data_IF_922657273716
#
_entry.id   IF_922657273716
#
_cell.length_a   1.000
_cell.length_b   1.000
_cell.length_c   1.000
_cell.angle_alpha   90.00
_cell.angle_beta   90.00
_cell.angle_gamma   90.00
#
_symmetry.space_group_name_H-M   'P 1'
#
loop_
_entity.id
_entity.type
_entity.pdbx_description
1 polymer ?
#
# COMPACT_ATOMS: atom_id res chain seq x y z
N UNK A 1 -10.99 -13.97 3.33
CA UNK A 1 -11.08 -12.77 4.06
C UNK A 1 -10.99 -12.44 5.49
N UNK A 2 -10.28 -11.29 5.64
CA UNK A 2 -9.10 -11.60 6.90
C UNK A 2 -10.42 -10.46 7.80
N UNK A 3 -9.78 -10.32 9.17
CA UNK A 3 -10.86 -9.01 9.82
C UNK A 3 -10.02 -7.93 9.79
N UNK A 4 -10.33 -6.82 9.17
CA UNK A 4 -10.43 -5.27 9.28
C UNK A 4 -11.57 -4.60 9.06
N UNK A 5 -11.13 -3.19 9.35
CA UNK A 5 -11.90 -1.65 9.59
C UNK A 5 -12.70 -1.99 8.33
N UNK A 6 -12.89 -2.36 7.53
CA UNK A 6 -13.60 -1.73 6.02
C UNK A 6 -13.97 -2.66 5.26
N UNK A 7 -15.25 -2.54 4.68
CA UNK A 7 -15.02 -3.21 3.48
C UNK A 7 -15.75 -4.89 3.80
N UNK A 8 -16.03 -5.88 3.13
CA UNK A 8 -16.07 -7.07 3.80
C UNK A 8 -15.48 -7.66 4.89
N UNK A 9 -14.04 -7.25 5.26
CA UNK A 9 -13.91 -7.58 6.53
C UNK A 9 -13.89 -7.18 7.56
N UNK A 10 -14.40 -6.10 7.62
CA UNK A 10 -15.26 -5.18 8.78
C UNK A 10 -16.45 -6.10 9.07
N UNK A 11 -17.51 -6.23 7.61
CA UNK A 11 -18.46 -7.26 8.43
C UNK A 11 -18.25 -8.71 9.22
N UNK A 12 -16.57 -9.32 8.74
CA UNK A 12 -16.16 -10.95 8.95
C UNK A 12 -15.99 -9.94 10.90
N UNK A 13 -15.28 -9.11 10.92
CA UNK A 13 -14.87 -8.22 12.32
C UNK A 13 -16.38 -8.45 13.17
N UNK A 14 -17.12 -7.91 12.52
CA UNK A 14 -18.49 -7.97 13.61
C UNK A 14 -19.22 -8.80 13.89
N UNK A 15 -19.06 -9.54 13.22
CA UNK A 15 -19.63 -11.13 13.39
C UNK A 15 -19.24 -11.89 14.36
N UNK A 16 -17.26 -11.69 14.45
CA UNK A 16 -16.93 -12.47 15.24
C UNK A 16 -16.56 -12.02 16.70
N UNK A 17 -16.49 -10.67 16.50
CA UNK A 17 -16.80 -9.91 18.21
C UNK A 17 -17.89 -9.92 18.80
N UNK A 18 -19.04 -9.98 18.11
CA UNK A 18 -20.22 -10.57 18.74
C UNK A 18 -20.70 -11.86 19.05
N UNK A 19 -20.04 -12.71 18.85
CA UNK A 19 -19.82 -14.47 18.69
C UNK A 19 -19.05 -14.13 20.14
N UNK A 20 -17.77 -13.39 20.25
CA UNK A 20 -16.94 -13.66 21.44
C UNK A 20 -17.75 -12.63 22.44
N UNK A 21 -18.49 -11.77 22.36
CA UNK A 21 -19.23 -11.32 23.39
C UNK A 21 -20.45 -12.76 24.11
N UNK A 22 -20.93 -13.58 23.35
CA UNK A 22 -21.93 -14.15 23.65
C UNK A 22 -21.04 -15.26 24.40
N UNK A 23 -19.92 -15.76 24.44
CA UNK A 23 -18.69 -16.57 24.63
C UNK A 23 -18.66 -16.06 26.33
N UNK A 24 -18.17 -14.81 26.54
CA UNK A 24 -18.16 -13.90 27.68
C UNK A 24 -19.29 -13.71 28.08
N UNK A 25 -20.51 -13.81 28.13
CA UNK A 25 -21.61 -13.44 28.55
C UNK A 25 -22.09 -15.02 29.14
N UNK A 26 -22.01 -16.12 27.92
CA UNK A 26 -21.88 -17.54 28.95
C UNK A 26 -20.86 -17.86 30.17
N UNK A 27 -19.85 -16.92 30.56
CA UNK A 27 -18.53 -17.25 31.87
C UNK A 27 -17.75 -17.80 30.95
N UNK A 28 -16.93 -17.57 29.77
CA UNK A 28 -16.05 -17.70 29.13
C UNK A 28 -14.32 -17.18 29.62
N UNK A 29 -14.19 -17.64 30.16
CA UNK A 29 -12.57 -17.33 31.04
C UNK A 29 -11.69 -17.01 30.04
N UNK A 30 -11.08 -17.88 29.12
CA UNK A 30 -10.33 -17.96 28.12
C UNK A 30 -10.52 -17.68 26.47
N UNK A 31 -9.82 -17.43 25.37
CA UNK A 31 -10.29 -17.65 24.05
C UNK A 31 -10.81 -19.12 23.86
N UNK A 32 -11.99 -18.93 23.50
CA UNK A 32 -12.88 -20.05 23.02
C UNK A 32 -13.00 -20.29 21.72
N UNK A 33 -13.36 -19.52 21.04
CA UNK A 33 -14.16 -19.32 19.54
C UNK A 33 -13.03 -20.15 18.41
N UNK A 34 -11.68 -20.64 18.63
CA UNK A 34 -10.32 -21.35 17.83
C UNK A 34 -10.90 -22.33 18.58
N UNK A 35 -11.36 -22.93 19.24
CA UNK A 35 -11.44 -24.35 19.90
C UNK A 35 -12.84 -25.03 19.17
N UNK A 36 -13.75 -24.12 18.26
CA UNK A 36 -14.90 -24.55 17.56
C UNK A 36 -14.27 -25.12 16.44
N UNK A 37 -13.34 -24.47 15.99
CA UNK A 37 -12.66 -24.40 14.24
C UNK A 37 -12.46 -25.94 14.18
N UNK A 38 -11.73 -27.02 15.00
CA UNK A 38 -11.80 -28.73 14.78
C UNK A 38 -12.93 -29.18 14.40
N UNK A 39 -14.17 -28.71 15.50
CA UNK A 39 -15.36 -29.23 14.99
C UNK A 39 -15.95 -28.88 13.74
N UNK A 40 -16.29 -27.58 13.43
CA UNK A 40 -16.22 -27.19 12.04
C UNK A 40 -15.72 -27.82 10.71
N UNK A 41 -14.49 -27.73 10.47
CA UNK A 41 -13.62 -28.48 9.95
C UNK A 41 -14.45 -30.16 9.85
N UNK A 42 -14.39 -30.87 10.65
CA UNK A 42 -14.75 -32.22 10.72
C UNK A 42 -16.40 -32.27 10.29
N UNK A 43 -17.10 -31.45 10.69
CA UNK A 43 -18.55 -31.51 10.55
C UNK A 43 -18.91 -30.75 8.58
N UNK A 44 -17.74 -30.04 8.32
CA UNK A 44 -18.42 -29.09 6.94
C UNK A 44 -17.16 -29.71 5.98
N UNK A 45 -16.12 -29.83 6.14
CA UNK A 45 -14.56 -29.98 5.58
C UNK A 45 -14.43 -30.85 4.13
N UNK A 46 -15.83 -31.58 4.02
CA UNK A 46 -15.97 -32.62 3.18
C UNK A 46 -16.38 -31.63 1.89
N UNK A 47 -17.76 -31.20 1.96
CA UNK A 47 -18.40 -30.18 1.61
C UNK A 47 -17.42 -28.79 0.96
N UNK A 48 -16.75 -28.28 1.86
CA UNK A 48 -16.11 -27.16 1.91
C UNK A 48 -14.29 -27.55 2.21
N UNK A 49 -13.51 -27.73 1.30
CA UNK A 49 -11.97 -28.40 1.31
C UNK A 49 -11.19 -27.23 1.62
N UNK A 50 -11.31 -25.72 1.18
CA UNK A 50 -10.60 -24.51 1.83
C UNK A 50 -10.74 -24.69 3.09
N UNK A 51 -11.68 -25.30 3.99
CA UNK A 51 -12.03 -25.02 5.43
C UNK A 51 -10.83 -26.05 5.81
N UNK A 52 -10.31 -27.11 5.32
CA UNK A 52 -9.26 -27.91 6.01
C UNK A 52 -8.18 -27.00 5.52
N UNK A 53 -7.92 -26.34 4.17
CA UNK A 53 -6.65 -26.01 3.49
C UNK A 53 -6.63 -24.93 4.43
N UNK A 54 -7.60 -24.12 5.25
CA UNK A 54 -7.66 -22.91 5.71
C UNK A 54 -7.61 -22.81 7.63
N UNK A 55 -7.27 -24.19 7.70
CA UNK A 55 -7.60 -24.65 9.20
C UNK A 55 -6.65 -23.73 10.26
N UNK A 56 -5.33 -24.08 10.29
CA UNK A 56 -4.39 -23.11 10.79
C UNK A 56 -4.66 -21.80 10.89
N UNK A 57 -4.89 -20.99 9.76
CA UNK A 57 -5.26 -19.61 9.82
C UNK A 57 -5.98 -19.00 10.52
N UNK A 58 -7.29 -19.98 9.90
CA UNK A 58 -8.73 -19.50 10.37
C UNK A 58 -8.57 -19.94 12.44
N UNK A 59 -7.67 -20.92 12.70
CA UNK A 59 -7.29 -21.04 13.85
C UNK A 59 -7.07 -19.93 14.69
N UNK A 60 -5.82 -19.52 14.12
CA UNK A 60 -4.73 -18.30 14.79
C UNK A 60 -5.64 -17.43 14.37
N UNK A 61 -6.38 -16.76 13.02
CA UNK A 61 -7.08 -15.35 13.54
C UNK A 61 -7.97 -15.42 14.37
N UNK A 62 -8.88 -16.37 14.72
CA UNK A 62 -9.66 -16.23 15.75
C UNK A 62 -9.26 -16.47 16.92
N UNK A 63 -8.10 -16.64 17.69
CA UNK A 63 -7.46 -16.71 18.93
C UNK A 63 -6.71 -15.55 18.72
N UNK A 64 -6.33 -14.52 17.54
CA UNK A 64 -5.28 -13.45 17.77
C UNK A 64 -6.44 -12.49 18.02
N UNK A 65 -7.47 -11.82 17.12
CA UNK A 65 -8.88 -10.84 17.53
C UNK A 65 -9.59 -11.49 18.52
N UNK A 66 -9.77 -12.70 18.91
CA UNK A 66 -10.43 -12.57 20.49
C UNK A 66 -9.54 -12.20 21.79
N UNK A 67 -8.35 -13.06 21.49
CA UNK A 67 -7.28 -12.25 22.48
C UNK A 67 -7.18 -10.88 22.84
N UNK A 68 -7.27 -10.08 21.67
CA UNK A 68 -7.16 -8.69 21.49
C UNK A 68 -8.20 -8.26 21.83
N UNK A 69 -9.29 -8.81 21.27
CA UNK A 69 -10.98 -7.69 21.20
C UNK A 69 -11.11 -7.95 23.05
N UNK A 70 -11.14 -9.06 23.19
CA UNK A 70 -11.42 -9.53 24.86
C UNK A 70 -10.84 -8.50 25.96
N UNK A 71 -9.56 -7.69 25.81
CA UNK A 71 -9.22 -6.91 26.70
C UNK A 71 -10.08 -5.75 26.53
N UNK A 72 -10.34 -5.29 25.27
CA UNK A 72 -11.51 -4.13 25.06
C UNK A 72 -12.78 -4.43 24.96
N UNK A 73 -13.39 -5.42 25.11
CA UNK A 73 -14.15 -6.29 25.91
C UNK A 73 -15.00 -5.88 26.90
N UNK A 74 -13.93 -6.15 27.69
CA UNK A 74 -14.49 -6.29 29.71
C UNK A 74 -14.02 -4.59 29.83
N UNK A 75 -12.99 -4.06 29.52
CA UNK A 75 -13.24 -2.85 29.64
C UNK A 75 -14.61 -2.08 29.28
N UNK A 76 -14.76 -2.65 27.42
CA UNK A 76 -15.79 -1.72 27.50
C UNK A 76 -16.86 -1.58 27.77
N UNK A 77 -17.35 -2.98 28.16
CA UNK A 77 -19.06 -3.36 28.98
C UNK A 77 -18.49 -2.64 29.94
N UNK A 78 -17.64 -2.66 30.93
CA UNK A 78 -17.45 -2.34 32.21
C UNK A 78 -17.78 -0.43 32.01
N UNK A 79 -17.37 0.50 31.36
CA UNK A 79 -17.65 2.01 30.83
C UNK A 79 -19.34 1.79 30.21
N UNK A 80 -19.63 0.87 29.64
CA UNK A 80 -21.20 0.68 29.23
C UNK A 80 -22.17 0.97 30.23
N UNK A 81 -21.30 -0.05 31.36
CA UNK A 81 -22.22 -0.31 31.88
C UNK A 81 -22.81 0.72 33.16
N UNK A 82 -21.26 1.58 33.68
CA UNK A 82 -21.03 2.80 34.08
C UNK A 82 -22.31 4.37 33.62
N UNK A 83 -22.17 4.00 31.91
CA UNK A 83 -22.57 5.03 30.97
C UNK A 83 -24.53 5.13 31.11
N UNK A 84 -24.58 3.83 31.55
CA UNK A 84 -25.55 3.37 31.45
C UNK A 84 -26.64 2.76 32.88
N UNK A 85 -26.11 3.20 33.89
CA UNK A 85 -26.66 2.79 35.05
C UNK A 85 -27.79 3.57 35.41
N UNK A 86 -28.12 4.43 35.30
CA UNK A 86 -29.27 4.85 35.65
C UNK A 86 -30.24 5.57 34.35
N UNK A 87 -30.14 4.56 32.98
CA UNK A 87 -31.06 4.40 32.16
C UNK A 87 -32.26 3.28 32.69
N UNK A 88 -32.98 3.16 31.80
CA UNK A 88 -34.38 2.19 31.93
C UNK A 88 -34.47 2.18 30.69
N UNK A 89 -35.34 1.19 31.16
CA UNK A 89 -36.25 0.46 29.56
C UNK A 89 -36.94 1.49 28.46
N UNK A 90 -36.71 1.78 27.13
CA UNK A 90 -37.05 2.83 26.41
C UNK A 90 -35.89 3.92 26.72
N UNK A 91 -35.16 3.89 27.46
CA UNK A 91 -34.18 5.28 27.08
C UNK A 91 -33.19 5.12 25.99
N UNK A 92 -32.25 6.14 26.06
CA UNK A 92 -31.42 6.40 25.13
C UNK A 92 -29.92 6.76 25.41
N UNK A 93 -29.12 5.82 24.80
CA UNK A 93 -27.15 6.28 25.31
C UNK A 93 -27.23 7.27 24.14
N UNK A 94 -26.49 8.45 24.80
CA UNK A 94 -26.10 9.33 23.97
C UNK A 94 -25.27 9.72 23.24
N UNK A 95 -25.39 10.06 21.68
CA UNK A 95 -24.66 9.35 21.11
C UNK A 95 -23.16 10.09 21.13
N UNK A 96 -22.97 11.09 21.99
CA UNK A 96 -21.21 11.62 22.44
C UNK A 96 -21.01 10.32 23.11
N UNK A 97 -20.93 9.71 23.97
CA UNK A 97 -20.79 8.43 25.15
C UNK A 97 -20.32 7.34 23.87
N UNK A 98 -21.88 7.19 23.12
CA UNK A 98 -21.06 5.94 22.02
C UNK A 98 -20.00 6.42 21.31
N UNK A 99 -20.00 7.85 20.53
CA UNK A 99 -18.72 8.03 20.34
C UNK A 99 -17.44 7.91 20.70
N UNK A 100 -17.75 8.45 22.08
CA UNK A 100 -16.19 7.82 22.89
C UNK A 100 -16.18 6.63 23.38
N UNK A 101 -16.83 5.90 23.73
CA UNK A 101 -16.54 4.19 23.51
C UNK A 101 -15.93 3.78 22.32
N UNK A 102 -16.11 4.19 21.24
CA UNK A 102 -15.60 3.36 19.53
C UNK A 102 -14.76 4.54 19.78
N UNK A 103 -14.34 5.81 19.52
CA UNK A 103 -12.76 6.55 18.74
C UNK A 103 -12.04 6.75 20.06
N UNK A 104 -12.22 6.85 21.62
CA UNK A 104 -11.47 6.84 22.59
C UNK A 104 -10.66 5.55 23.36
N UNK A 105 -12.20 4.62 23.19
CA UNK A 105 -11.57 3.17 24.12
C UNK A 105 -12.07 1.87 22.88
N UNK A 106 -12.31 2.35 21.96
CA UNK A 106 -11.92 1.09 20.52
C UNK A 106 -13.22 0.50 20.61
N UNK A 107 -14.55 0.28 21.52
CA UNK A 107 -15.44 -0.21 21.65
C UNK A 107 -16.67 -0.10 20.74
N UNK A 108 -17.08 -1.28 19.96
CA UNK A 108 -17.71 -0.84 18.74
C UNK A 108 -19.50 -0.30 18.70
N UNK A 109 -19.58 0.48 18.36
CA UNK A 109 -20.93 0.49 17.93
C UNK A 109 -22.28 0.01 18.28
N UNK A 110 -21.69 -1.36 17.09
CA UNK A 110 -22.54 -2.39 16.92
C UNK A 110 -22.77 -3.54 18.23
N UNK A 111 -21.64 -3.37 18.82
CA UNK A 111 -21.59 -3.84 20.29
C UNK A 111 -22.46 -3.24 21.50
N UNK A 112 -22.22 -1.62 21.14
CA UNK A 112 -22.84 -1.09 22.28
C UNK A 112 -24.41 -1.26 22.13
N UNK A 113 -25.16 -1.48 20.65
CA UNK A 113 -25.95 -1.20 20.30
C UNK A 113 -26.70 -2.79 20.80
N UNK A 114 -26.31 -4.23 20.59
CA UNK A 114 -25.96 -5.09 20.66
C UNK A 114 -26.61 -5.50 22.80
N UNK A 115 -25.29 -4.77 23.76
CA UNK A 115 -25.47 -5.09 24.58
C UNK A 115 -26.75 -3.84 25.43
N UNK A 116 -27.40 -3.14 24.69
CA UNK A 116 -28.07 -2.10 25.13
C UNK A 116 -29.44 -3.15 24.70
N UNK A 117 -29.93 -3.41 23.88
CA UNK A 117 -31.13 -4.38 23.10
C UNK A 117 -31.43 -4.94 24.28
N UNK A 118 -30.74 -5.78 24.97
CA UNK A 118 -31.13 -6.71 25.98
C UNK A 118 -31.90 -6.10 26.91
N UNK A 119 -31.48 -5.00 27.57
CA UNK A 119 -32.32 -3.83 28.54
C UNK A 119 -33.18 -2.98 27.91
N UNK A 120 -33.66 -3.17 26.82
CA UNK A 120 -34.28 -2.30 25.65
C UNK A 120 -34.17 -0.79 25.81
N UNK A 121 -32.96 -0.76 25.85
CA UNK A 121 -32.05 1.02 25.78
C UNK A 121 -31.87 0.92 24.36
N UNK A 122 -31.93 2.22 23.84
CA UNK A 122 -31.43 2.23 22.50
C UNK A 122 -30.73 3.37 22.17
N UNK A 123 -29.81 3.64 21.34
CA UNK A 123 -28.49 4.36 21.07
C UNK A 123 -28.72 5.63 19.75
N UNK A 124 -28.38 6.90 20.16
CA UNK A 124 -28.75 7.84 19.50
C UNK A 124 -27.69 7.92 18.41
N UNK A 125 -28.02 7.17 16.68
CA UNK A 125 -27.30 7.16 15.86
C UNK A 125 -27.06 8.49 15.46
N UNK A 126 -28.14 9.82 15.65
CA UNK A 126 -27.70 10.87 15.36
C UNK A 126 -26.54 11.66 15.96
N UNK A 127 -26.80 11.44 17.15
CA UNK A 127 -25.59 12.21 17.80
C UNK A 127 -24.23 11.35 17.24
N UNK A 128 -24.53 9.93 17.68
CA UNK A 128 -23.18 9.14 16.99
C UNK A 128 -22.42 9.94 15.42
N UNK A 129 -23.32 10.21 14.77
CA UNK A 129 -22.91 10.12 13.46
C UNK A 129 -22.45 11.67 13.27
N UNK A 130 -23.04 12.73 14.06
CA UNK A 130 -22.34 14.22 14.05
C UNK A 130 -21.39 14.30 14.45
N UNK A 131 -20.87 13.63 16.03
CA UNK A 131 -19.90 13.38 16.12
C UNK A 131 -18.84 13.32 15.10
N UNK A 132 -18.97 11.66 14.72
CA UNK A 132 -17.49 11.68 13.87
C UNK A 132 -17.73 12.75 12.53
N UNK A 133 -18.81 13.28 12.49
CA UNK A 133 -18.48 14.18 10.96
C UNK A 133 -17.61 15.46 12.08
N UNK A 134 -18.03 15.88 13.38
CA UNK A 134 -17.31 16.56 13.66
C UNK A 134 -15.82 16.02 13.88
N UNK A 135 -15.54 15.47 13.82
CA UNK A 135 -13.98 14.95 13.98
C UNK A 135 -13.39 14.78 12.48
N UNK A 136 -13.68 14.23 11.14
CA UNK A 136 -13.63 14.44 10.27
C UNK A 136 -13.26 15.26 9.55
N UNK A 137 -14.77 16.47 10.16
CA UNK A 137 -14.30 17.51 9.58
C UNK A 137 -13.05 18.59 10.25
N UNK A 138 -12.76 18.43 11.64
CA UNK A 138 -11.55 19.18 11.92
C UNK A 138 -10.21 18.36 11.94
N UNK A 139 -10.12 16.97 11.34
CA UNK A 139 -9.13 16.36 10.48
C UNK A 139 -9.16 16.54 8.80
N UNK A 140 -10.34 17.23 8.35
CA UNK A 140 -10.26 18.08 7.07
C UNK A 140 -9.56 19.67 6.93
N UNK A 141 -10.04 20.32 8.08
CA UNK A 141 -9.87 21.41 8.28
C UNK A 141 -8.55 21.56 8.36
N UNK A 142 -7.68 20.81 9.17
CA UNK A 142 -5.91 20.70 9.39
C UNK A 142 -5.26 19.92 7.65
N UNK A 143 -6.41 19.71 7.16
CA UNK A 143 -5.63 19.12 5.47
C UNK A 143 -6.21 20.73 4.62
N UNK A 144 -6.94 21.18 4.61
CA UNK A 144 -7.26 21.83 4.07
C UNK A 144 -6.36 23.26 3.47
N UNK A 145 -5.38 23.19 4.48
CA UNK A 145 -4.91 24.73 4.26
C UNK A 145 -3.41 24.37 2.96
N UNK A 146 -3.64 23.02 2.24
CA UNK A 146 -2.83 23.17 0.72
C UNK A 146 -4.34 23.57 -0.12
N UNK A 147 -3.45 24.21 -1.11
CA UNK A 147 -5.04 24.57 -2.03
C UNK A 147 -5.35 23.42 -3.53
N UNK A 148 -4.63 22.22 -2.85
CA UNK A 148 -5.15 20.87 -4.26
C UNK A 148 -6.44 20.69 -4.53
N UNK A 149 -7.46 20.99 -4.16
CA UNK A 149 -8.84 21.05 -4.53
C UNK A 149 -9.28 21.90 -5.77
N UNK A 150 -8.66 23.04 -6.31
CA UNK A 150 -8.88 23.68 -7.37
C UNK A 150 -8.27 22.95 -8.23
N UNK A 151 -6.62 22.23 -7.98
CA UNK A 151 -5.76 21.95 -9.08
C UNK A 151 -6.40 20.67 -9.87
N UNK A 152 -7.33 19.87 -8.90
CA UNK A 152 -7.50 18.86 -9.51
C UNK A 152 -8.55 18.80 -10.87
N UNK A 153 -9.61 19.93 -10.60
CA UNK A 153 -10.87 19.91 -11.32
C UNK A 153 -10.28 20.23 -13.19
N UNK A 154 -8.67 20.58 -13.47
CA UNK A 154 -8.53 21.28 -14.59
C UNK A 154 -8.19 20.65 -15.34
N UNK A 155 -7.93 19.04 -14.78
CA UNK A 155 -7.39 17.91 -15.67
C UNK A 155 -8.43 17.17 -16.48
N UNK A 156 -9.71 17.04 -16.11
CA UNK A 156 -11.11 16.53 -16.87
C UNK A 156 -11.00 17.49 -18.32
N UNK A 157 -11.39 18.76 -18.14
CA UNK A 157 -11.48 19.35 -19.47
C UNK A 157 -9.56 19.27 -20.42
N UNK A 158 -8.69 18.86 -19.41
CA UNK A 158 -7.78 18.47 -20.68
C UNK A 158 -7.54 17.30 -21.22
N UNK A 159 -8.18 16.22 -20.15
CA UNK A 159 -8.18 14.81 -21.15
C UNK A 159 -9.31 14.81 -22.02
N UNK A 160 -10.54 15.46 -21.80
CA UNK A 160 -12.26 15.17 -22.69
C UNK A 160 -10.99 16.18 -24.00
N UNK A 161 -10.32 17.44 -23.99
CA UNK A 161 -10.10 17.95 -25.31
C UNK A 161 -8.97 17.30 -25.83
N UNK A 162 -8.08 16.60 -25.50
CA UNK A 162 -6.84 16.28 -25.97
C UNK A 162 -6.48 14.57 -25.93
N UNK A 163 -7.34 13.75 -25.32
CA UNK A 163 -6.70 12.31 -24.81
C UNK A 163 -6.28 11.77 -23.73
N UNK A 164 -5.74 10.57 -23.60
CA UNK A 164 -4.52 10.11 -22.70
C UNK A 164 -3.14 10.87 -23.68
N UNK A 165 -2.09 10.44 -22.91
CA UNK A 165 -1.27 10.70 -23.08
C UNK A 165 -0.59 9.07 -23.37
N UNK A 166 -0.01 8.69 -24.52
CA UNK A 166 0.67 7.18 -24.31
C UNK A 166 1.79 7.14 -23.65
N UNK A 167 1.46 5.84 -23.48
CA UNK A 167 3.07 5.69 -22.63
C UNK A 167 4.05 5.11 -22.99
N UNK A 168 5.59 5.40 -23.36
CA UNK A 168 6.59 4.68 -23.87
C UNK A 168 7.66 4.29 -22.75
N UNK A 169 7.44 4.99 -21.55
CA UNK A 169 8.60 4.57 -20.44
C UNK A 169 8.94 2.99 -20.19
N UNK A 170 8.30 2.02 -21.02
CA UNK A 170 8.42 0.69 -20.78
C UNK A 170 9.84 -0.11 -21.34
N UNK A 171 9.93 0.96 -22.51
CA UNK A 171 10.54 0.58 -23.70
C UNK A 171 12.27 1.64 -23.36
N UNK A 172 11.59 2.86 -23.31
CA UNK A 172 12.83 3.88 -23.69
C UNK A 172 12.37 4.73 -22.84
N UNK A 173 13.79 5.44 -22.26
CA UNK A 173 13.57 7.02 -21.56
C UNK A 173 13.74 8.27 -22.06
N UNK A 174 13.92 8.13 -23.61
CA UNK A 174 13.99 9.09 -24.58
C UNK A 174 12.95 9.54 -25.50
N UNK A 175 12.13 10.21 -25.79
CA UNK A 175 11.06 10.05 -27.31
C UNK A 175 10.91 11.49 -27.05
N UNK A 176 10.13 11.92 -28.38
CA UNK A 176 9.65 13.06 -29.62
C UNK A 176 7.99 13.02 -28.50
N UNK A 177 8.12 13.94 -28.66
CA UNK A 177 6.20 14.72 -28.47
C UNK A 177 5.57 16.13 -28.77
N UNK A 178 4.79 16.37 -28.54
CA UNK A 178 4.06 17.70 -28.56
C UNK A 178 3.19 18.09 -27.58
N UNK A 179 3.61 19.00 -26.93
CA UNK A 179 2.24 19.99 -25.66
C UNK A 179 1.29 19.78 -26.30
N UNK A 180 0.37 19.50 -25.36
CA UNK A 180 -1.62 19.48 -25.83
C UNK A 180 -1.82 20.52 -25.03
N UNK A 181 -0.67 20.82 -23.53
CA UNK A 181 -1.22 21.89 -22.51
C UNK A 181 -0.37 21.99 -21.76
N UNK A 182 -0.34 23.47 -20.82
CA UNK A 182 0.73 23.88 -20.49
C UNK A 182 -0.26 24.43 -18.94
N UNK A 183 -0.12 24.32 -17.93
CA UNK A 183 -1.42 24.87 -16.94
C UNK A 183 -0.06 25.17 -15.84
N UNK A 184 -0.44 26.73 -15.50
CA UNK A 184 -0.19 27.66 -14.84
C UNK A 184 -0.97 28.06 -13.32
N UNK A 185 -0.99 27.86 -12.03
CA UNK A 185 -1.46 27.88 -11.33
C UNK A 185 -2.98 27.23 -11.19
N UNK A 186 -3.15 26.14 -11.87
CA UNK A 186 -4.71 25.82 -11.69
C UNK A 186 -4.88 26.26 -13.19
N UNK A 187 -4.24 26.71 -14.04
CA UNK A 187 -5.14 27.22 -15.18
C UNK A 187 -4.69 26.73 -16.32
N UNK A 188 -5.50 26.58 -17.29
CA UNK A 188 -4.50 26.16 -19.23
C UNK A 188 -4.20 27.92 -19.49
N UNK A 189 -2.98 27.73 -19.85
CA UNK A 189 -2.47 28.58 -20.47
C UNK A 189 -1.81 28.70 -21.63
N UNK A 190 -1.74 29.30 -22.86
CA UNK A 190 -1.29 29.04 -24.16
C UNK A 190 0.28 29.16 -24.19
N UNK A 191 0.84 29.87 -23.25
CA UNK A 191 2.74 29.96 -22.74
C UNK A 191 3.08 30.02 -21.55
N UNK A 192 4.68 29.92 -21.08
CA UNK A 192 5.00 30.21 -20.22
C UNK A 192 6.62 30.48 -20.42
N UNK A 193 7.06 31.67 -20.28
CA UNK A 193 8.48 31.67 -19.53
C UNK A 193 9.20 31.08 -18.67
N UNK A 194 10.69 31.17 -19.12
CA UNK A 194 12.12 31.09 -18.01
C UNK A 194 11.77 31.57 -16.32
N UNK A 195 11.45 31.00 -15.60
CA UNK A 195 11.47 31.48 -14.57
C UNK A 195 9.68 30.59 -14.06
N UNK A 196 8.91 30.43 -14.87
CA UNK A 196 7.19 30.08 -14.58
C UNK A 196 7.50 28.26 -14.23
N UNK A 197 6.97 28.02 -12.82
CA UNK A 197 6.60 26.67 -12.54
C UNK A 197 5.41 26.19 -13.86
N UNK A 198 5.24 25.37 -14.20
CA UNK A 198 4.37 24.87 -15.11
C UNK A 198 4.39 23.17 -15.07
N UNK A 199 2.72 23.00 -15.13
CA UNK A 199 2.35 21.60 -15.97
C UNK A 199 2.55 21.52 -17.15
N UNK A 200 2.67 20.19 -17.48
CA UNK A 200 2.96 20.09 -19.29
C UNK A 200 2.63 18.68 -19.47
N UNK A 201 1.45 18.80 -20.12
CA UNK A 201 0.58 17.57 -20.51
C UNK A 201 1.09 17.57 -22.18
N UNK A 202 1.54 15.94 -22.24
CA UNK A 202 2.36 15.42 -23.66
C UNK A 202 1.29 14.66 -24.47
N UNK A 203 1.29 14.35 -26.04
CA UNK A 203 0.43 12.96 -26.86
C UNK A 203 0.96 11.68 -26.18
N UNK A 204 2.28 11.85 -25.94
CA UNK A 204 3.13 10.92 -25.42
C UNK A 204 4.66 10.82 -24.95
N UNK A 205 4.62 10.32 -23.85
CA UNK A 205 5.26 10.58 -23.03
C UNK A 205 6.43 9.19 -22.15
N UNK A 206 7.58 8.93 -22.18
CA UNK A 206 8.88 8.20 -21.05
C UNK A 206 8.45 8.41 -20.05
N UNK A 207 7.60 9.51 -19.49
CA UNK A 207 8.09 9.71 -18.21
C UNK A 207 7.25 8.87 -16.98
N UNK A 208 7.42 8.22 -15.84
CA UNK A 208 6.41 7.14 -15.59
C UNK A 208 5.91 8.38 -14.17
N UNK A 209 3.95 8.27 -14.62
CA UNK A 209 3.65 8.87 -13.81
C UNK A 209 3.43 8.09 -11.98
N UNK A 210 3.54 8.51 -11.11
CA UNK A 210 3.51 7.79 -9.78
C UNK A 210 2.15 7.34 -9.47
N UNK A 211 2.27 5.85 -9.54
CA UNK A 211 1.54 5.28 -9.16
C UNK A 211 2.39 3.65 -8.64
N UNK A 212 1.46 2.91 -8.25
CA UNK A 212 1.50 1.62 -7.87
C UNK A 212 2.73 1.58 -6.13
N UNK A 213 2.73 2.59 -5.76
CA UNK A 213 4.01 3.67 -4.82
C UNK A 213 5.32 3.62 -5.37
N UNK A 214 5.71 3.69 -6.59
CA UNK A 214 6.52 4.10 -7.19
C UNK A 214 6.29 5.34 -7.55
N UNK A 215 7.33 6.60 -7.23
CA UNK A 215 7.20 7.58 -7.00
C UNK A 215 7.90 8.11 -8.73
N UNK A 216 7.03 9.22 -9.04
CA UNK A 216 6.98 10.11 -10.42
C UNK A 216 8.80 10.00 -10.53
N UNK A 217 8.84 10.23 -12.24
CA UNK A 217 10.26 10.15 -12.59
C UNK A 217 10.21 11.91 -13.00
N UNK A 218 11.85 12.35 -13.21
CA UNK A 218 12.34 13.86 -13.35
C UNK A 218 13.15 13.18 -14.31
N UNK A 219 13.37 14.70 -14.84
CA UNK A 219 14.31 14.74 -16.20
C UNK A 219 14.05 16.16 -16.61
N UNK A 220 14.11 16.08 -17.95
CA UNK A 220 14.35 17.75 -19.01
C UNK A 220 13.22 17.24 -20.62
N UNK A 221 12.29 18.42 -20.39
CA UNK A 221 11.88 18.30 -21.69
C UNK A 221 11.97 19.79 -22.62
N UNK A 222 12.82 19.59 -23.85
CA UNK A 222 13.13 20.54 -24.56
C UNK A 222 12.79 20.78 -25.91
N UNK A 223 12.98 21.49 -26.57
CA UNK A 223 12.33 22.23 -27.66
C UNK A 223 13.10 23.17 -28.20
N UNK A 224 12.45 23.20 -29.55
CA UNK A 224 13.24 24.73 -30.01
C UNK A 224 13.06 25.71 -29.41
N UNK A 225 14.43 26.44 -28.84
CA UNK A 225 14.76 27.54 -27.89
C UNK A 225 14.05 27.49 -26.69
N UNK A 226 13.89 26.58 -25.63
CA UNK A 226 13.10 26.07 -24.57
C UNK A 226 13.70 24.96 -23.67
N UNK A 227 13.57 25.10 -22.68
CA UNK A 227 14.51 24.03 -21.36
C UNK A 227 13.44 24.07 -20.43
N UNK A 228 12.77 22.95 -20.05
CA UNK A 228 11.93 22.46 -19.08
C UNK A 228 12.53 21.72 -17.78
N UNK A 229 12.86 22.07 -16.52
CA UNK A 229 13.31 20.93 -15.93
C UNK A 229 11.97 20.43 -15.12
N UNK A 230 11.87 18.46 -15.20
CA UNK A 230 11.14 18.19 -14.53
C UNK A 230 11.28 17.70 -13.39
N UNK A 231 10.38 18.12 -12.17
CA UNK A 231 10.69 17.64 -10.81
C UNK A 231 9.89 17.23 -10.50
N UNK A 232 8.79 16.19 -11.06
CA UNK A 232 7.66 14.90 -10.66
C UNK A 232 6.93 14.72 -11.48
N UNK A 233 6.18 13.52 -11.49
CA UNK A 233 5.55 13.17 -13.00
C UNK A 233 4.39 12.57 -12.45
N UNK A 234 2.95 12.71 -12.58
CA UNK A 234 1.99 12.63 -11.39
C UNK A 234 0.65 11.96 -13.05
N UNK A 235 0.56 10.57 -12.67
CA UNK A 235 -1.07 10.41 -13.10
C UNK A 235 -1.81 11.00 -12.60
N UNK A 236 -3.15 11.71 -13.73
CA UNK A 236 -4.16 12.48 -13.20
C UNK A 236 -5.30 12.20 -14.07
N UNK A 237 -6.45 12.50 -13.99
CA UNK A 237 -7.96 12.38 -15.10
C UNK A 237 -7.60 10.97 -15.59
N UNK A 238 -7.33 9.59 -15.70
CA UNK A 238 -7.77 8.29 -16.25
C UNK A 238 -6.49 8.30 -17.62
N UNK A 239 -5.23 8.50 -17.08
CA UNK A 239 -4.19 8.56 -18.74
C UNK A 239 -3.53 9.84 -18.75
N UNK A 240 -4.02 10.90 -18.36
CA UNK A 240 -2.96 12.01 -18.40
C UNK A 240 -1.74 11.89 -17.64
N UNK A 241 -0.33 11.76 -18.17
CA UNK A 241 0.59 12.14 -17.57
C UNK A 241 0.97 13.51 -17.18
N UNK A 242 1.13 14.35 -16.28
CA UNK A 242 1.15 15.49 -16.09
C UNK A 242 2.70 16.34 -15.37
N UNK A 243 3.33 16.54 -15.86
CA UNK A 243 4.74 16.50 -15.73
C UNK A 243 5.11 17.97 -15.32
N UNK A 244 5.47 18.36 -13.53
CA UNK A 244 5.54 19.27 -12.73
C UNK A 244 6.80 19.53 -13.14
N UNK A 245 7.08 20.81 -13.46
CA UNK A 245 8.35 21.54 -13.63
C UNK A 245 8.15 23.24 -13.46
N UNK A 246 9.10 23.73 -14.05
CA UNK A 246 9.80 24.72 -14.30
C UNK A 246 10.42 25.12 -15.71
N UNK A 247 10.16 26.03 -16.04
CA UNK A 247 10.71 26.56 -17.51
C UNK A 247 12.72 27.26 -16.75
N UNK A 248 12.98 26.39 -17.46
CA UNK A 248 14.65 26.87 -16.99
C UNK A 248 14.82 27.71 -17.73
N UNK A 249 14.82 27.90 -19.29
CA UNK A 249 14.96 28.89 -20.63
C UNK A 249 14.16 29.00 -21.24
N UNK A 250 14.29 30.13 -22.15
CA UNK A 250 12.90 30.22 -22.87
C UNK A 250 11.70 30.66 -22.65
N UNK A 251 11.10 30.28 -23.69
CA UNK A 251 9.44 30.46 -23.77
C UNK A 251 8.82 29.15 -24.17
N UNK A 252 7.87 28.21 -23.71
CA UNK A 252 7.35 27.30 -24.50
C UNK A 252 5.66 27.51 -24.72
N UNK A 253 5.75 27.29 -25.69
CA UNK A 253 4.11 27.33 -26.22
C UNK A 253 2.93 26.04 -26.08
N UNK A 254 2.32 25.98 -26.03
CA UNK A 254 1.37 24.58 -26.44
C UNK A 254 1.40 24.32 -27.94
N UNK A 255 1.66 23.02 -28.31
CA UNK A 255 1.29 22.71 -29.51
C UNK A 255 3.35 22.44 -29.75
N UNK A 256 3.90 22.87 -29.41
CA UNK A 256 5.63 23.03 -29.55
C UNK A 256 5.43 21.52 -29.37
N UNK A 257 6.82 20.95 -30.78
CA UNK A 257 7.43 19.83 -30.93
C UNK A 257 8.49 19.86 -29.17
N UNK A 258 8.43 18.69 -28.93
CA UNK A 258 9.43 18.15 -27.64
C UNK A 258 10.18 17.90 -27.36
N UNK A 259 11.53 16.97 -27.25
CA UNK A 259 12.13 15.38 -26.76
C UNK A 259 11.86 15.52 -25.18
N UNK A 260 11.70 14.67 -24.82
CA UNK A 260 11.54 14.31 -23.49
C UNK A 260 12.43 13.42 -22.83
N UNK A 261 13.30 13.35 -22.28
CA UNK A 261 14.55 12.56 -21.39
C UNK A 261 14.49 12.65 -19.85
N UNK A 262 14.25 10.96 -19.67
CA UNK A 262 13.83 10.85 -18.17
C UNK A 262 15.12 11.03 -17.67
N UNK A 263 15.82 11.41 -16.38
CA UNK A 263 16.65 10.98 -15.60
C UNK A 263 17.34 9.69 -15.17
N UNK A 264 17.82 9.15 -16.16
CA UNK A 264 18.12 7.58 -16.27
C UNK A 264 18.40 7.15 -14.83
N UNK A 265 19.91 7.73 -14.33
CA UNK A 265 20.11 7.70 -12.53
C UNK A 265 19.39 7.33 -11.55
N UNK A 266 17.92 8.36 -11.64
CA UNK A 266 17.06 8.19 -11.00
C UNK A 266 16.23 7.15 -11.26
N UNK A 267 16.00 7.22 -12.34
CA UNK A 267 15.33 5.78 -12.80
C UNK A 267 15.44 4.32 -12.42
N UNK A 268 16.46 4.26 -13.23
CA UNK A 268 17.39 2.81 -12.61
C UNK A 268 17.22 2.54 -10.94
N UNK A 269 17.50 3.65 -10.41
CA UNK A 269 17.39 3.54 -8.51
C UNK A 269 16.17 3.16 -8.65
N UNK A 270 14.87 3.78 -9.39
CA UNK A 270 13.16 3.60 -9.15
C UNK A 270 13.03 1.60 -9.36
N UNK A 271 13.91 1.70 -10.55
CA UNK A 271 13.20 0.19 -10.86
C UNK A 271 14.44 -0.63 -10.00
N UNK A 272 15.33 -0.74 -9.73
CA UNK A 272 16.44 -1.76 -8.59
C UNK A 272 15.08 -1.68 -7.30
N UNK A 273 15.19 -0.68 -6.83
CA UNK A 273 13.72 -0.52 -5.47
C UNK A 273 12.26 -1.33 -5.44
N UNK A 274 11.90 -0.55 -7.25
CA UNK A 274 10.67 -1.72 -7.03
C UNK A 274 10.45 -3.08 -7.37
N UNK A 275 12.06 -3.81 -7.90
CA UNK A 275 12.19 -5.07 -8.48
C UNK A 275 12.52 -5.86 -7.12
N UNK A 276 13.55 -5.10 -6.19
CA UNK A 276 14.10 -6.30 -4.96
C UNK A 276 12.54 -5.83 -3.80
N UNK A 277 11.02 -4.85 -4.09
CA UNK A 277 9.96 -4.84 -3.86
C UNK A 277 9.50 -6.13 -3.87
N UNK A 278 9.15 -7.12 -5.55
CA UNK A 278 8.69 -8.17 -5.53
C UNK A 278 9.70 -9.18 -4.70
N UNK A 279 10.75 -9.01 -5.02
CA UNK A 279 11.55 -10.53 -4.23
C UNK A 279 11.64 -10.38 -2.38
N UNK A 280 11.45 -9.26 -1.96
CA UNK A 280 11.73 -9.18 -0.31
C UNK A 280 9.97 -9.60 -0.45
N UNK A 281 8.66 -9.26 -1.37
CA UNK A 281 7.00 -9.64 -0.92
C UNK A 281 6.97 -11.52 -1.26
N UNK A 282 7.93 -11.78 -1.96
CA UNK A 282 7.56 -13.69 -2.37
C UNK A 282 8.33 -13.97 -0.90
N UNK A 283 10.12 -13.31 -0.89
CA UNK A 283 10.94 -14.07 0.38
C UNK A 283 10.20 -13.50 1.75
N UNK A 284 9.32 -13.16 2.11
CA UNK A 284 8.40 -12.68 3.05
C UNK A 284 7.03 -13.76 2.88
N UNK A 285 6.65 -14.32 1.75
CA UNK A 285 5.63 -15.43 1.92
C UNK A 285 6.23 -16.74 2.62
N UNK A 286 7.31 -17.12 1.57
CA UNK A 286 7.76 -18.31 2.24
C UNK A 286 8.01 -18.10 3.20
N UNK A 287 9.09 -17.47 4.17
CA UNK A 287 9.72 -17.68 5.66
C UNK A 287 8.09 -17.16 6.67
N UNK A 288 7.50 -16.26 5.88
CA UNK A 288 6.07 -15.99 7.41
C UNK A 288 5.08 -16.80 6.84
N UNK A 289 4.71 -16.97 5.81
CA UNK A 289 3.34 -17.70 5.21
C UNK A 289 3.02 -17.07 4.15
N UNK A 290 2.09 -17.72 3.55
CA UNK A 290 1.26 -17.13 2.18
C UNK A 290 0.13 -16.11 3.10
N UNK A 291 -0.08 -15.76 3.92
CA UNK A 291 -1.03 -14.79 4.66
C UNK A 291 -0.23 -13.25 4.66
N UNK A 292 0.79 -13.47 4.59
CA UNK A 292 1.57 -12.11 3.70
C UNK A 292 0.89 -11.75 2.60
N UNK A 293 0.39 -10.11 2.65
CA UNK A 293 -0.10 -10.07 1.28
C UNK A 293 0.10 -7.84 1.74
N UNK A 294 0.45 -7.34 0.30
CA UNK A 294 0.66 -6.14 0.35
C UNK A 294 -0.70 -5.13 1.28
N UNK A 295 -0.20 -3.92 2.10
CA UNK A 295 -1.04 -3.54 2.46
C UNK A 295 -0.50 -1.18 2.05
N UNK A 296 0.59 -1.36 1.66
CA UNK A 296 1.49 -0.11 0.94
C UNK A 296 2.61 -0.17 0.69
N UNK A 297 3.05 0.80 -0.24
CA UNK A 297 4.35 0.45 -0.93
C UNK A 297 4.89 1.90 -1.17
N UNK A 298 5.89 2.36 -1.21
CA UNK A 298 6.94 3.39 -1.38
C UNK A 298 8.32 2.59 -2.00
N UNK A 299 8.32 3.37 -3.25
CA UNK A 299 9.59 2.98 -3.76
C UNK A 299 10.18 4.64 -4.54
N UNK A 300 11.15 5.10 -4.01
CA UNK A 300 11.46 6.08 -3.81
C UNK A 300 12.84 5.63 -4.38
N UNK A 301 13.75 6.48 -4.98
CA UNK A 301 15.08 6.77 -5.22
C UNK A 301 16.07 6.20 -4.47
N UNK A 302 15.94 6.41 -2.91
CA UNK A 302 16.63 6.17 -1.63
C UNK A 302 16.81 5.14 -1.00
N UNK A 303 15.40 4.89 -1.31
CA UNK A 303 15.06 3.56 -0.16
C UNK A 303 14.08 3.01 -1.35
N UNK A 304 13.25 1.64 -0.48
CA UNK A 304 12.20 0.99 -0.98
C UNK A 304 11.16 1.15 0.59
N UNK A 305 9.96 1.46 0.78
CA UNK A 305 8.94 0.71 2.35
C UNK A 305 8.08 0.10 1.55
N UNK A 306 7.80 -1.51 2.48
CA UNK A 306 6.69 -2.29 1.61
C UNK A 306 5.46 -2.36 3.52
N UNK A 307 4.61 -2.19 2.98
CA UNK A 307 3.54 -2.94 4.45
C UNK A 307 3.00 -3.81 3.72
N UNK A 308 3.14 -4.56 4.79
CA UNK A 308 2.43 -6.20 4.69
C UNK A 308 1.52 -6.53 6.06
N UNK A 309 0.48 -7.18 5.65
CA UNK A 309 -0.64 -7.76 6.62
C UNK A 309 0.45 -8.77 7.54
N UNK A 310 0.80 -8.58 8.51
CA UNK A 310 1.33 -9.42 9.53
C UNK A 310 1.18 -9.39 11.11
N UNK A 311 1.12 -10.27 12.02
CA UNK A 311 0.53 -10.27 13.17
C UNK A 311 1.35 -9.93 14.17
N UNK A 312 2.97 -10.03 14.32
CA UNK A 312 4.07 -10.35 15.47
C UNK A 312 4.75 -9.72 14.61
N UNK A 313 5.90 -9.24 15.61
CA UNK A 313 6.88 -8.99 15.33
C UNK A 313 7.81 -9.86 14.39
N UNK A 314 8.87 -9.18 13.20
CA UNK A 314 9.66 -10.33 12.76
C UNK A 314 10.99 -10.43 13.00
N UNK A 315 11.23 -11.42 13.62
CA UNK A 315 12.66 -11.83 13.84
C UNK A 315 13.87 -11.67 13.36
N UNK A 316 14.92 -11.40 13.89
CA UNK A 316 16.22 -10.92 13.40
C UNK A 316 16.19 -11.95 12.57
N UNK A 317 16.28 -13.27 12.94
CA UNK A 317 16.85 -14.48 12.15
C UNK A 317 15.83 -14.33 10.62
N UNK A 318 14.74 -14.17 10.78
CA UNK A 318 13.58 -13.82 9.64
C UNK A 318 13.98 -13.26 8.72
N UNK A 319 14.48 -12.10 9.26
CA UNK A 319 14.05 -10.49 8.55
C UNK A 319 15.94 -11.06 8.00
N UNK A 320 17.17 -11.67 7.87
CA UNK A 320 18.20 -12.12 7.58
C UNK A 320 18.20 -13.28 6.33
N UNK A 321 16.85 -14.27 7.23
CA UNK A 321 16.73 -14.88 6.07
C UNK A 321 16.00 -14.34 4.65
N UNK A 322 14.85 -13.63 4.81
CA UNK A 322 14.18 -12.89 3.54
C UNK A 322 14.79 -12.24 3.18
N UNK A 323 16.63 -11.58 3.57
CA UNK A 323 17.84 -10.62 2.65
C UNK A 323 18.19 -11.43 1.97
N UNK A 324 18.84 -13.11 2.91
CA UNK A 324 19.29 -14.00 1.86
C UNK A 324 18.61 -14.69 0.79
N UNK A 325 17.36 -14.83 0.59
CA UNK A 325 16.58 -15.37 0.08
C UNK A 325 16.73 -14.56 -1.65
N UNK A 326 16.06 -13.41 -1.10
CA UNK A 326 15.94 -12.05 -1.82
C UNK A 326 17.26 -11.71 -3.24
N UNK A 327 18.50 -11.56 -2.21
CA UNK A 327 20.07 -11.80 -2.62
C UNK A 327 20.42 -12.81 -3.63
N UNK A 328 19.70 -14.10 -3.16
CA UNK A 328 19.66 -15.16 -4.32
C UNK A 328 19.62 -14.63 -5.20
N UNK A 329 18.15 -14.50 -5.30
CA UNK A 329 17.73 -14.39 -6.62
C UNK A 329 18.36 -12.87 -7.55
N UNK A 330 18.90 -12.03 -6.64
CA UNK A 330 19.64 -11.03 -7.39
C UNK A 330 21.01 -11.39 -7.45
N UNK A 331 21.75 -12.57 -7.51
CA UNK A 331 22.96 -12.89 -7.97
C UNK A 331 22.83 -13.71 -8.84
N UNK A 332 21.80 -14.27 -9.19
CA UNK A 332 21.28 -14.88 -10.53
C UNK A 332 21.77 -13.89 -12.03
N UNK A 333 21.54 -12.86 -11.69
CA UNK A 333 21.31 -11.46 -12.88
C UNK A 333 20.46 -12.50 -13.81
N UNK A 334 19.24 -12.69 -13.10
CA UNK A 334 18.55 -13.60 -14.39
C UNK A 334 17.80 -12.18 -14.86
N UNK A 335 17.42 -12.40 -16.23
CA UNK A 335 16.32 -11.48 -17.30
C UNK A 335 14.83 -11.44 -16.33
N UNK A 336 14.30 -10.11 -16.29
CA UNK A 336 12.80 -9.55 -15.33
C UNK A 336 12.22 -9.85 -16.83
N UNK A 337 11.35 -10.69 -16.91
CA UNK A 337 10.40 -10.48 -18.14
C UNK A 337 8.87 -10.25 -17.98
N UNK A 338 8.24 -9.80 -18.88
CA UNK A 338 7.25 -8.45 -18.92
C UNK A 338 6.56 -9.21 -20.32
N UNK A 339 4.68 -9.78 -19.73
CA UNK A 339 3.92 -10.18 -20.69
C UNK A 339 2.49 -9.70 -20.12
N UNK A 340 1.84 -8.77 -21.30
CA UNK A 340 0.22 -8.57 -21.42
C UNK A 340 -0.36 -10.17 -21.63
N UNK A 341 -1.15 -10.14 -20.74
CA UNK A 341 -2.48 -10.98 -20.80
C UNK A 341 -3.77 -10.66 -20.35
N UNK A 342 -4.77 -11.59 -20.10
CA UNK A 342 -5.60 -11.56 -19.43
C UNK A 342 -5.75 -11.81 -18.24
N UNK A 343 -6.41 -11.43 -17.38
CA UNK A 343 -6.41 -11.28 -16.16
C UNK A 343 -6.62 -13.31 -15.32
N UNK A 344 -7.54 -13.76 -16.29
CA UNK A 344 -7.68 -15.03 -16.00
C UNK A 344 -6.51 -15.87 -16.44
N UNK A 345 -5.83 -15.52 -17.42
CA UNK A 345 -4.59 -16.07 -18.12
C UNK A 345 -3.36 -15.96 -16.98
N UNK A 346 -3.62 -14.68 -16.14
CA UNK A 346 -2.45 -14.38 -15.42
C UNK A 346 -2.32 -15.21 -13.75
N UNK A 347 -3.63 -15.48 -13.40
CA UNK A 347 -3.88 -15.69 -12.34
C UNK A 347 -3.41 -17.60 -12.69
N UNK A 348 -4.39 -18.42 -13.83
CA UNK A 348 -3.52 -19.76 -13.89
C UNK A 348 -1.98 -19.22 -14.28
N UNK A 349 -1.32 -18.78 -14.41
CA UNK A 349 0.16 -18.94 -14.61
C UNK A 349 0.92 -18.74 -12.93
N UNK A 350 -0.42 -18.26 -12.33
CA UNK A 350 0.50 -18.26 -10.54
C UNK A 350 0.67 -16.63 -10.47
N UNK A 351 0.24 -15.73 -11.28
CA UNK A 351 0.58 -14.15 -10.69
C UNK A 351 -0.05 -13.93 -9.89
N UNK A 352 0.73 -12.95 -8.80
CA UNK A 352 -0.31 -12.39 -7.73
C UNK A 352 -0.85 -11.43 -7.96
N UNK A 353 -2.48 -11.55 -7.75
CA UNK A 353 -2.86 -10.15 -8.04
C UNK A 353 -3.20 -9.52 -6.48
N UNK A 354 -2.35 -8.33 -6.76
CA UNK A 354 -2.77 -7.17 -5.60
C UNK A 354 -4.58 -6.94 -5.19
N UNK A 355 -4.21 -7.38 -3.68
CA UNK A 355 -5.72 -7.37 -3.36
C UNK A 355 -6.12 -6.02 -3.04
N UNK A 356 -6.99 -5.68 -3.75
CA UNK A 356 -8.12 -3.94 -3.93
C UNK A 356 -7.65 -3.28 -5.16
N UNK A 357 -6.79 -3.89 -5.64
CA UNK A 357 -7.10 -3.01 -7.44
C UNK A 357 -7.88 -3.60 -8.43
N UNK A 358 -8.39 -2.48 -9.02
CA UNK A 358 -8.88 -2.86 -9.87
C UNK A 358 -8.59 -2.84 -11.40
N UNK A 359 -8.70 -3.79 -11.92
CA UNK A 359 -7.43 -4.17 -13.29
C UNK A 359 -8.20 -4.16 -14.34
N UNK A 360 -8.03 -3.26 -15.76
CA UNK A 360 -8.42 -3.62 -16.64
C UNK A 360 -8.56 -4.68 -17.24
N UNK A 361 -9.19 -4.71 -18.57
CA UNK A 361 -9.29 -6.66 -19.20
C UNK A 361 -7.62 -7.23 -19.94
N UNK A 362 -6.98 -6.06 -19.71
CA UNK A 362 -5.21 -6.65 -20.02
C UNK A 362 -4.54 -6.16 -18.57
N UNK A 363 -3.84 -7.05 -18.11
CA UNK A 363 -2.47 -7.08 -17.14
C UNK A 363 -1.55 -7.26 -17.48
N UNK A 364 -0.46 -6.48 -17.39
CA UNK A 364 0.75 -6.80 -16.99
C UNK A 364 1.26 -7.56 -16.18
N UNK A 365 1.85 -8.63 -16.24
CA UNK A 365 2.74 -9.80 -15.24
C UNK A 365 4.04 -9.74 -15.89
N UNK A 366 5.23 -9.57 -14.53
CA UNK A 366 6.14 -9.45 -14.98
C UNK A 366 6.81 -10.26 -13.45
N UNK A 367 7.86 -11.11 -14.02
CA UNK A 367 8.44 -12.51 -13.71
C UNK A 367 9.52 -12.10 -13.31
N UNK A 368 10.89 -12.79 -12.10
CA UNK A 368 11.78 -12.64 -11.90
C UNK A 368 12.51 -13.26 -11.35
N UNK A 369 13.37 -14.06 -11.62
CA UNK A 369 14.45 -15.08 -10.69
C UNK A 369 13.35 -16.40 -10.81
N UNK A 370 14.61 -17.59 -10.42
CA UNK A 370 13.98 -18.88 -10.72
C UNK A 370 14.18 -19.63 -9.27
N UNK A 371 13.49 -19.75 -8.38
CA UNK A 371 12.79 -20.32 -7.62
C UNK A 371 14.05 -21.14 -6.71
N UNK A 372 15.00 -21.73 -6.21
CA UNK A 372 15.99 -22.48 -5.68
C UNK A 372 15.46 -23.59 -5.17
N UNK A 373 14.17 -23.61 -3.68
CA UNK A 373 13.91 -24.10 -2.95
C UNK A 373 12.83 -24.54 -2.77
N UNK A 374 11.88 -24.94 -1.97
CA UNK A 374 10.49 -24.83 -1.56
C UNK A 374 9.97 -25.49 -2.71
N UNK A 375 8.74 -24.56 -2.72
CA UNK A 375 7.52 -25.52 -3.60
C UNK A 375 7.49 -24.62 -5.28
N UNK A 376 8.58 -23.66 -5.22
CA UNK A 376 8.84 -23.31 -6.67
C UNK A 376 10.42 -23.36 -7.12
N UNK A 377 11.04 -24.23 -6.18
CA UNK A 377 11.91 -24.80 -7.21
C UNK A 377 11.88 -24.84 -8.60
N UNK A 378 12.66 -24.65 -9.23
CA UNK A 378 12.73 -24.67 -10.85
C UNK A 378 11.46 -23.49 -11.24
N UNK A 379 11.22 -22.85 -10.69
CA UNK A 379 10.08 -21.75 -11.35
C UNK A 379 10.28 -20.43 -11.30
N UNK A 380 9.24 -19.80 -11.62
CA UNK A 380 9.63 -17.88 -11.64
C UNK A 380 9.54 -17.90 -10.34
N UNK A 381 10.49 -17.27 -9.75
CA UNK A 381 10.23 -17.06 -7.66
C UNK A 381 9.17 -16.22 -7.93
N UNK A 382 9.26 -15.02 -8.33
CA UNK A 382 8.52 -13.56 -7.96
C UNK A 382 7.21 -13.57 -9.41
N UNK A 383 6.07 -13.60 -9.80
CA UNK A 383 5.20 -13.57 -10.48
C UNK A 383 3.98 -12.44 -10.01
N UNK A 384 3.91 -11.35 -10.38
CA UNK A 384 3.31 -10.32 -10.15
C UNK A 384 2.56 -9.12 -11.18
N UNK A 385 1.49 -8.91 -10.77
CA UNK A 385 0.52 -7.75 -11.70
C UNK A 385 1.48 -6.77 -11.39
N UNK A 386 1.91 -5.59 -12.26
CA UNK A 386 2.53 -4.65 -12.01
C UNK A 386 3.15 -3.82 -13.12
N UNK A 387 2.40 -2.81 -13.30
CA UNK A 387 2.61 -1.91 -14.08
C UNK A 387 3.35 -0.74 -13.87
N UNK A 388 4.46 -0.97 -13.07
CA UNK A 388 5.30 -0.55 -12.75
C UNK A 388 7.09 -0.47 -14.00
N UNK A 389 7.91 0.53 -13.76
CA UNK A 389 8.95 -0.21 -14.33
C UNK A 389 9.87 -1.17 -13.22
N UNK A 390 10.50 -2.01 -14.08
CA UNK A 390 11.81 -2.93 -13.48
C UNK A 390 12.89 -2.43 -14.13
N UNK A 391 13.99 -3.40 -13.32
CA UNK A 391 15.34 -3.55 -14.40
C UNK A 391 14.93 -4.68 -15.15
N UNK A 392 16.13 -4.57 -15.71
CA UNK A 392 16.68 -5.33 -17.19
C UNK A 392 16.74 -7.21 -16.82
N UNK A 393 17.79 -7.14 -15.89
CA UNK A 393 18.04 -8.61 -14.97
C UNK A 393 18.09 -8.01 -13.57
N UNK A 394 17.82 -8.93 -12.47
CA UNK A 394 17.69 -9.15 -11.14
C UNK A 394 19.02 -8.73 -10.51
N UNK A 395 20.56 -8.59 -11.27
CA UNK A 395 21.63 -8.22 -11.31
C UNK A 395 21.82 -6.57 -11.11
N UNK A 396 20.72 -5.88 -12.02
CA UNK A 396 20.92 -4.60 -12.08
C UNK A 396 20.23 -4.30 -10.49
N UNK A 397 19.31 -4.76 -9.17
CA UNK A 397 19.31 -4.08 -8.05
C UNK A 397 20.73 -3.85 -7.36
N UNK A 398 21.32 -4.68 -7.76
CA UNK A 398 23.12 -5.08 -6.70
C UNK A 398 22.88 -5.61 -5.67
N UNK A 399 22.31 -5.05 -4.88
CA UNK A 399 21.99 -5.92 -3.51
C UNK A 399 21.09 -5.25 -2.70
N UNK A 400 20.53 -5.80 -1.97
CA UNK A 400 19.02 -5.85 -1.25
C UNK A 400 19.72 -5.86 0.24
N UNK A 401 19.49 -4.41 1.19
CA UNK A 401 19.49 -4.53 2.68
C UNK A 401 18.39 -4.10 3.05
N UNK A 402 17.80 -5.27 4.28
CA UNK A 402 16.49 -4.59 5.05
C UNK A 402 17.32 -3.88 6.25
N UNK A 403 16.51 -2.64 6.24
CA UNK A 403 17.04 -2.38 7.53
C UNK A 403 16.21 -1.94 9.07
N UNK A 404 15.00 -2.27 8.38
CA UNK A 404 13.86 -2.56 9.85
C UNK A 404 12.45 -2.90 9.72
N UNK A 405 11.69 -3.34 10.50
CA UNK A 405 10.41 -3.38 10.71
C UNK A 405 10.07 -3.28 11.77
N UNK A 406 8.56 -2.32 11.51
CA UNK A 406 7.96 -1.52 12.46
C UNK A 406 6.45 -1.99 12.35
N UNK A 407 6.17 -1.98 13.40
CA UNK A 407 4.23 -2.05 13.52
C UNK A 407 4.13 -0.25 12.96
N UNK A 408 2.81 -0.70 11.99
CA UNK A 408 2.45 0.37 11.44
C UNK A 408 1.17 0.54 12.21
N UNK A 409 0.24 -0.36 12.31
CA UNK A 409 -0.95 -0.72 12.19
C UNK A 409 -1.55 -1.90 13.07
N UNK A 410 -2.35 -2.45 13.61
CA UNK A 410 -2.85 -3.47 13.84
C UNK A 410 -3.20 -4.64 12.80
N UNK A 411 -2.44 -5.19 13.05
CA UNK A 411 -1.96 -6.63 11.86
C UNK A 411 -1.31 -6.14 10.84
N UNK A 412 0.07 -4.72 10.73
CA UNK A 412 0.12 -4.14 9.92
C UNK A 412 1.85 -4.22 10.31
N UNK A 413 2.68 -4.56 9.31
CA UNK A 413 4.09 -4.42 9.82
C UNK A 413 4.81 -3.59 8.46
N UNK A 414 5.91 -2.69 8.25
CA UNK A 414 6.46 -2.06 7.98
C UNK A 414 7.50 -2.51 7.65
N UNK A 415 7.95 -3.16 6.32
CA UNK A 415 9.85 -3.06 6.25
C UNK A 415 10.34 -2.10 5.48
N UNK A 416 11.64 -1.67 5.94
CA UNK A 416 11.88 -0.48 5.02
C UNK A 416 13.68 -1.33 4.47
N UNK A 417 14.04 -1.08 3.08
CA UNK A 417 15.38 -1.40 2.69
C UNK A 417 15.89 -0.67 1.52
N UNK A 418 16.91 -0.91 1.24
CA UNK A 418 18.20 -0.16 0.38
C UNK A 418 18.22 -1.38 -0.80
N UNK A 419 18.83 -0.44 -1.77
CA UNK A 419 19.42 -1.21 -2.63
C UNK A 419 20.42 -0.64 -3.28
N UNK A 420 21.50 -1.69 -4.20
CA UNK A 420 22.39 -0.79 -4.88
C UNK A 420 23.55 -0.57 -3.91
N UNK A 421 23.81 0.94 -4.08
CA UNK A 421 24.77 1.68 -4.14
C UNK A 421 24.40 2.66 -2.80
N UNK A 422 22.89 2.79 -2.57
CA UNK A 422 22.42 3.23 -0.86
C UNK A 422 22.31 1.82 0.05
N UNK A 423 22.38 0.14 -0.54
CA UNK A 423 22.91 -0.30 0.46
C UNK A 423 24.17 -0.37 0.74
N UNK A 424 24.96 -0.35 -0.24
CA UNK A 424 26.19 -0.54 0.04
C UNK A 424 26.93 0.87 1.03
N UNK A 425 26.59 1.93 0.93
CA UNK A 425 26.77 3.01 1.39
C UNK A 425 26.73 2.70 3.02
N UNK A 426 25.13 2.01 3.34
CA UNK A 426 24.53 1.85 4.57
C UNK A 426 25.86 0.64 5.39
N UNK A 427 26.39 -0.20 4.72
CA UNK A 427 26.84 -1.17 5.28
C UNK A 427 28.35 -0.67 5.11
N UNK A 428 29.15 0.52 4.26
CA UNK A 428 30.09 1.01 5.14
C UNK A 428 30.04 1.90 5.86
N UNK A 429 28.77 2.90 6.45
CA UNK A 429 28.46 3.30 7.82
C UNK A 429 28.87 2.62 8.65
N UNK A 430 27.79 1.65 8.72
CA UNK A 430 27.80 0.67 9.36
C UNK A 430 28.99 -0.13 10.40
N UNK A 431 30.13 -0.10 9.37
CA UNK A 431 31.40 -0.95 9.21
C UNK A 431 32.21 0.40 10.63
N UNK A 432 32.51 1.73 9.26
CA UNK A 432 32.69 2.89 10.22
C UNK A 432 32.59 3.09 11.72
N UNK A 433 31.05 2.86 12.11
CA UNK A 433 30.73 3.34 13.58
C UNK A 433 30.84 2.10 14.22
N UNK A 434 31.25 0.70 13.99
CA UNK A 434 31.64 -0.70 14.97
C UNK A 434 33.40 -0.58 14.64
N UNK A 435 34.36 -0.02 14.03
CA UNK A 435 35.59 0.33 14.21
C UNK A 435 35.79 1.65 14.98
N UNK A 436 34.85 2.77 14.68
CA UNK A 436 34.75 3.64 15.78
C UNK A 436 35.07 3.35 17.10
N UNK A 437 33.76 2.50 17.50
CA UNK A 437 33.24 2.14 18.80
C UNK A 437 33.90 1.11 19.18
N UNK A 438 35.33 0.28 18.33
CA UNK A 438 36.16 -0.18 19.09
C UNK A 438 37.28 0.28 19.73
N UNK A 439 37.54 1.21 18.95
CA UNK A 439 38.58 2.52 19.01
C UNK A 439 38.27 2.77 20.36
N UNK A 440 37.31 3.32 20.40
CA UNK A 440 37.04 3.91 22.09
C UNK A 440 37.04 3.20 23.19
N UNK A 441 36.39 1.34 22.93
CA UNK A 441 36.90 0.95 23.88
C UNK A 441 38.44 0.45 24.66
N UNK A 442 39.43 1.00 23.76
CA UNK A 442 41.05 0.56 24.06
C UNK A 442 41.21 1.87 24.72
#
# INVERSE_FOLDING_TARGET
VLPSNEGRGYVLRRIMRRAMRHAQLLGAGDPLMWRLVPALVREMGQAYPELVRGEQMITETLKLEETRFRKTLVRGLGLLSEATEKLGAGDMLDGETAFKLYDTYGFPLDLTQDALRQRNISVDLAGFTNAMEQQKAEARKSWAGSGEAATETVWFPVREKNGASEFLGYETEQAEGLIQALVRDGKIVDSAASGDAVAVVVNQTPFYGESGGQVGDTGVISGEGFLIEISDTQKKADGLFVHLGKVADGTVDTGASVELKVDHARRSRLRANHSATHLIHEALREVLGTHVAQKGSLVAPERLRFDISHNKPISPDELEEVERMANEIVVQNSPVTTRLMSVDDAIAEGAMALFGEKYGDEVRVVSMGTGLHGAKANRPYSVELCGGTHVRATGDIGLVRIVSDSAVAAGVRRIEALTGEAARKHLDEQDKRLKAAAAALK
#
